data_IF_751636736043
#
_entry.id   IF_751636736043
#
_cell.length_a   1.000
_cell.length_b   1.000
_cell.length_c   1.000
_cell.angle_alpha   90.00
_cell.angle_beta   90.00
_cell.angle_gamma   90.00
#
_symmetry.space_group_name_H-M   'P 1'
#
loop_
_entity.id
_entity.type
_entity.pdbx_description
1 polymer ?
#
# COMPACT_ATOMS: atom_id res chain seq x y z
N UNK A 1 22.64 12.82 13.43
CA UNK A 1 21.03 12.27 12.79
C UNK A 1 21.06 13.35 11.63
N UNK A 2 21.29 12.79 10.06
CA UNK A 2 20.83 13.57 8.99
C UNK A 2 20.60 12.53 7.92
N UNK A 3 19.60 11.60 8.35
CA UNK A 3 18.82 10.04 7.82
C UNK A 3 18.43 10.68 6.27
N UNK A 4 17.51 12.05 6.46
CA UNK A 4 16.28 12.69 6.15
C UNK A 4 17.09 13.36 4.91
N UNK A 5 18.16 13.84 4.82
CA UNK A 5 18.60 14.48 3.84
C UNK A 5 18.70 13.47 2.53
N UNK A 6 19.30 12.31 2.62
CA UNK A 6 18.87 11.15 1.91
C UNK A 6 17.52 10.98 1.21
N UNK A 7 17.51 11.47 0.01
CA UNK A 7 16.37 11.02 -1.26
C UNK A 7 15.52 10.00 -0.96
N UNK A 8 16.26 8.70 -1.28
CA UNK A 8 15.61 7.36 -0.66
C UNK A 8 15.39 7.02 0.68
N UNK A 9 15.36 7.55 1.83
CA UNK A 9 14.89 7.68 2.85
C UNK A 9 13.91 8.33 2.86
N UNK A 10 13.77 9.53 2.45
CA UNK A 10 12.52 10.87 2.76
C UNK A 10 11.35 10.02 1.53
N UNK A 11 11.86 9.11 -0.03
CA UNK A 11 10.38 8.98 -0.49
C UNK A 11 10.05 7.53 0.44
N UNK A 12 10.97 6.56 0.88
CA UNK A 12 10.48 5.62 1.41
C UNK A 12 9.63 5.52 3.06
N UNK A 13 9.72 7.01 3.66
CA UNK A 13 8.87 7.14 4.39
C UNK A 13 7.44 8.43 4.03
N UNK A 14 7.57 9.05 3.07
CA UNK A 14 6.50 9.38 2.50
C UNK A 14 5.63 7.67 1.76
N UNK A 15 6.09 7.38 0.83
CA UNK A 15 5.60 5.85 0.80
C UNK A 15 5.23 5.32 1.80
N UNK A 16 5.49 5.19 2.71
CA UNK A 16 5.13 4.11 4.11
C UNK A 16 3.67 5.01 5.15
N UNK A 17 3.83 6.41 5.16
CA UNK A 17 2.90 7.11 5.47
C UNK A 17 1.57 7.25 4.19
N UNK A 18 1.96 7.45 3.24
CA UNK A 18 0.85 7.27 2.66
C UNK A 18 0.37 5.67 2.27
N UNK A 19 0.71 5.14 2.05
CA UNK A 19 0.32 3.47 2.28
C UNK A 19 -0.84 3.31 3.82
N UNK A 20 -0.23 3.66 4.67
CA UNK A 20 -0.86 3.29 5.82
C UNK A 20 -2.32 4.59 6.04
N UNK A 21 -1.63 6.11 5.44
CA UNK A 21 -3.21 6.84 5.73
C UNK A 21 -4.27 6.40 4.65
N UNK A 22 -4.02 6.04 3.69
CA UNK A 22 -5.08 5.39 2.65
C UNK A 22 -5.56 4.14 3.03
N UNK A 23 -4.74 3.00 3.59
CA UNK A 23 -5.23 1.99 3.75
C UNK A 23 -5.92 1.94 5.02
N UNK A 24 -6.22 2.55 6.02
CA UNK A 24 -6.94 2.94 7.07
C UNK A 24 -8.24 3.82 6.94
N UNK A 25 -7.94 5.29 5.71
CA UNK A 25 -9.21 5.44 5.66
C UNK A 25 -10.05 4.48 4.49
N UNK A 26 -9.90 3.70 3.87
CA UNK A 26 -10.18 2.79 3.23
C UNK A 26 -11.13 1.70 3.40
N UNK A 27 -10.03 0.91 4.96
CA UNK A 27 -10.91 0.17 5.70
C UNK A 27 -11.75 0.49 5.90
N UNK A 28 -11.71 2.03 6.67
CA UNK A 28 -13.10 2.52 7.74
C UNK A 28 -13.98 2.56 7.00
N UNK A 29 -13.99 3.48 5.60
CA UNK A 29 -14.99 3.73 4.75
C UNK A 29 -15.58 2.89 4.18
N UNK A 30 -15.05 1.94 2.96
CA UNK A 30 -15.21 1.75 2.24
C UNK A 30 -16.58 0.56 2.33
N UNK A 31 -16.30 -0.66 3.94
CA UNK A 31 -17.58 -1.00 3.86
C UNK A 31 -19.09 -0.09 4.04
N UNK A 32 -18.86 1.19 5.05
CA UNK A 32 -19.91 1.89 4.85
C UNK A 32 -20.44 2.17 3.80
N UNK A 33 -19.87 2.60 2.60
CA UNK A 33 -20.14 2.91 1.19
C UNK A 33 -20.62 2.13 0.57
N UNK A 34 -19.98 0.67 0.71
CA UNK A 34 -20.52 -0.49 0.36
C UNK A 34 -21.69 -0.92 0.56
N UNK A 35 -22.22 -0.46 1.68
CA UNK A 35 -23.60 -1.05 2.70
C UNK A 35 -24.70 0.52 2.76
N UNK A 36 -24.12 1.75 2.54
CA UNK A 36 -24.84 2.63 2.69
C UNK A 36 -25.28 3.13 1.61
N UNK A 37 -24.46 3.41 -0.12
CA UNK A 37 -24.88 3.86 -1.07
C UNK A 37 -24.91 2.58 -1.83
N UNK A 38 -23.96 1.29 -1.84
CA UNK A 38 -24.67 0.17 -2.99
C UNK A 38 -25.60 -0.61 -2.68
N UNK A 39 -26.34 -0.47 -1.26
CA UNK A 39 -27.45 -0.94 -1.07
C UNK A 39 -26.40 -2.65 -0.68
N UNK A 40 -25.69 -2.90 0.09
CA UNK A 40 -25.31 -3.96 0.71
C UNK A 40 -25.51 -4.58 1.64
N UNK A 41 -25.93 -6.03 2.06
CA UNK A 41 -25.55 -6.56 3.39
C UNK A 41 -24.10 -5.86 4.13
N UNK A 42 -24.72 -5.98 5.48
CA UNK A 42 -23.49 -5.92 6.50
C UNK A 42 -22.57 -7.01 6.41
N UNK A 43 -22.97 -8.05 6.07
CA UNK A 43 -22.06 -9.20 5.95
C UNK A 43 -20.58 -8.97 4.71
N UNK A 44 -21.86 -8.76 3.65
CA UNK A 44 -21.50 -8.47 2.46
C UNK A 44 -20.47 -7.54 2.34
N UNK A 45 -20.81 -6.21 2.90
CA UNK A 45 -20.20 -4.99 3.03
C UNK A 45 -18.35 -5.04 3.85
N UNK A 46 -18.96 -6.10 5.13
CA UNK A 46 -17.12 -6.13 5.58
C UNK A 46 -16.45 -7.50 4.63
N UNK A 47 -16.98 -8.14 3.76
CA UNK A 47 -15.99 -8.58 3.15
C UNK A 47 -15.66 -8.35 2.01
N UNK A 48 -15.80 -6.51 1.54
CA UNK A 48 -14.96 -6.19 0.68
C UNK A 48 -13.76 -6.16 1.09
N UNK A 49 -13.13 -5.83 2.32
CA UNK A 49 -11.55 -5.89 2.71
C UNK A 49 -10.99 -7.15 2.72
N UNK A 50 -11.63 -7.81 1.83
CA UNK A 50 -10.93 -9.66 2.16
C UNK A 50 -10.10 -9.59 0.95
N UNK A 51 -10.57 -9.43 -0.23
CA UNK A 51 -9.85 -9.07 -1.51
C UNK A 51 -8.39 -8.21 -1.53
N UNK A 52 -8.81 -7.11 -0.80
CA UNK A 52 -7.68 -5.90 -0.29
C UNK A 52 -6.62 -6.57 -0.05
N UNK A 53 -7.11 -7.66 1.38
CA UNK A 53 -5.83 -8.28 2.39
C UNK A 53 -5.41 -9.22 1.20
N UNK A 54 -5.91 -9.83 0.53
CA UNK A 54 -5.37 -11.51 -0.61
C UNK A 54 -4.33 -10.75 -1.40
N UNK A 55 -4.59 -9.40 -2.25
CA UNK A 55 -3.66 -8.20 -2.73
C UNK A 55 -2.59 -8.20 -1.91
N UNK A 56 -2.99 -7.89 -0.94
CA UNK A 56 -1.65 -7.24 -0.14
C UNK A 56 -0.39 -8.12 -0.04
N UNK A 57 -1.27 -9.63 0.85
CA UNK A 57 -0.60 -10.74 0.87
C UNK A 57 0.39 -11.21 -0.12
N UNK A 58 0.05 -11.01 -1.23
CA UNK A 58 0.06 -11.77 -2.66
C UNK A 58 1.71 -10.33 -3.15
N UNK A 59 1.32 -9.30 -3.08
CA UNK A 59 2.14 -8.70 -3.83
C UNK A 59 3.32 -7.92 -2.54
N UNK A 60 2.83 -8.46 -1.27
CA UNK A 60 4.39 -8.69 -0.61
C UNK A 60 5.51 -9.22 -0.73
N UNK A 61 4.96 -10.53 -0.57
CA UNK A 61 5.95 -11.75 -0.99
C UNK A 61 6.37 -11.82 -2.33
N UNK A 62 5.61 -11.43 -3.35
CA UNK A 62 6.35 -11.01 -4.50
C UNK A 62 7.31 -9.94 -4.84
N UNK A 63 7.16 -9.36 -4.15
CA UNK A 63 7.73 -7.91 -3.97
C UNK A 63 9.29 -7.97 -3.31
N UNK A 64 9.19 -8.87 -1.92
CA UNK A 64 9.71 -9.24 -0.72
C UNK A 64 11.35 -10.54 -1.95
N UNK A 65 10.25 -11.31 -2.54
CA UNK A 65 11.30 -12.15 -3.52
C UNK A 65 12.60 -11.20 -4.70
N UNK A 66 11.47 -10.35 -5.23
CA UNK A 66 11.73 -9.63 -6.45
C UNK A 66 13.11 -8.74 -6.29
N UNK A 67 12.39 -7.98 -5.05
CA UNK A 67 13.80 -7.43 -4.36
C UNK A 67 15.31 -7.86 -3.91
N UNK A 68 14.96 -8.84 -3.43
CA UNK A 68 15.89 -10.06 -3.32
C UNK A 68 16.81 -10.13 -3.96
N UNK A 69 15.97 -10.44 -5.38
CA UNK A 69 16.94 -11.13 -6.67
C UNK A 69 17.40 -10.26 -7.51
N UNK A 70 16.60 -8.82 -7.63
CA UNK A 70 16.90 -7.85 -8.35
C UNK A 70 17.36 -6.80 -7.75
N UNK A 71 17.36 -6.50 -6.15
CA UNK A 71 18.64 -5.30 -6.15
C UNK A 71 18.22 -3.92 -6.46
N UNK A 72 16.75 -4.15 -6.97
CA UNK A 72 16.32 -2.81 -8.09
C UNK A 72 15.36 -2.31 -6.91
N UNK A 73 15.60 -1.66 -5.73
CA UNK A 73 14.33 -1.26 -5.02
C UNK A 73 14.08 0.17 -5.29
N UNK A 74 14.78 1.12 -5.65
CA UNK A 74 14.00 2.26 -5.80
C UNK A 74 13.51 2.41 -7.20
N UNK A 75 13.33 1.80 -8.07
CA UNK A 75 12.17 1.00 -9.34
C UNK A 75 11.39 0.58 -8.73
N UNK A 76 11.52 -0.48 -7.89
CA UNK A 76 9.68 -0.91 -7.47
C UNK A 76 9.26 0.00 -6.46
N UNK A 77 9.83 1.12 -5.51
CA UNK A 77 9.00 1.87 -4.95
C UNK A 77 8.73 2.76 -5.68
N UNK A 78 8.82 2.96 -7.06
CA UNK A 78 8.18 3.80 -8.10
C UNK A 78 6.58 3.37 -8.66
N UNK A 79 7.35 1.83 -8.96
CA UNK A 79 5.83 1.14 -9.12
C UNK A 79 4.92 1.24 -7.95
N UNK A 80 5.39 0.87 -6.37
CA UNK A 80 4.50 0.63 -5.74
C UNK A 80 4.03 1.98 -5.33
N UNK A 81 3.94 3.04 -5.51
CA UNK A 81 4.16 4.18 -5.52
C UNK A 81 2.42 4.54 -6.19
N UNK A 82 2.78 3.96 -7.97
CA UNK A 82 2.19 4.64 -9.34
C UNK A 82 1.10 3.13 -8.80
N UNK A 83 1.15 2.30 -8.13
CA UNK A 83 0.08 1.43 -8.30
C UNK A 83 -0.73 1.77 -7.30
N UNK A 84 -0.40 2.23 -6.14
CA UNK A 84 -1.14 2.65 -4.78
C UNK A 84 -2.14 3.76 -5.18
N UNK A 85 -1.32 4.95 -6.22
CA UNK A 85 -1.98 6.11 -6.67
C UNK A 85 -3.10 6.31 -7.38
N UNK A 86 -2.56 5.14 -8.49
CA UNK A 86 -4.01 4.27 -9.33
C UNK A 86 -4.75 4.06 -8.82
N UNK A 87 -4.99 3.11 -7.61
CA UNK A 87 -5.80 2.43 -6.84
C UNK A 87 -6.61 3.49 -5.82
N UNK A 88 -5.75 4.60 -5.50
CA UNK A 88 -6.70 5.52 -4.79
C UNK A 88 -7.33 6.40 -5.77
N UNK A 89 -6.79 6.81 -6.97
CA UNK A 89 -7.31 7.00 -7.56
C UNK A 89 -8.82 6.97 -8.56
N UNK A 90 -8.73 5.34 -8.13
CA UNK A 90 -9.67 4.58 -8.58
C UNK A 90 -11.17 5.00 -7.65
N UNK A 91 -10.52 4.63 -6.57
CA UNK A 91 -11.48 4.25 -4.86
C UNK A 91 -11.93 5.97 -5.11
N UNK A 92 -11.63 6.98 -5.68
CA UNK A 92 -11.88 8.67 -5.61
C UNK A 92 -12.97 8.47 -7.08
N UNK A 93 -13.04 8.10 -7.83
CA UNK A 93 -14.13 8.12 -8.84
C UNK A 93 -15.74 7.39 -8.46
N UNK A 94 -15.67 6.92 -7.04
CA UNK A 94 -16.91 5.52 -6.65
C UNK A 94 -17.94 6.48 -6.11
N UNK A 95 -18.52 6.32 -6.52
CA UNK A 95 -20.31 6.51 -6.50
C UNK A 95 -21.87 5.75 -6.26
N UNK A 96 -22.62 6.19 -6.98
CA UNK A 96 -23.92 5.77 -6.94
C UNK A 96 -23.99 4.73 -7.97
N UNK A 97 -23.16 4.72 -8.81
CA UNK A 97 -23.41 3.42 -10.17
C UNK A 97 -22.37 2.92 -9.83
N UNK A 98 -21.43 2.49 -8.97
CA UNK A 98 -20.33 2.12 -8.25
C UNK A 98 -20.75 0.68 -8.60
N UNK A 99 -20.66 -0.47 -9.13
CA UNK A 99 -20.84 -1.75 -8.88
C UNK A 99 -19.76 -2.53 -7.40
N UNK A 100 -20.32 -3.59 -7.07
CA UNK A 100 -20.02 -3.86 -5.92
C UNK A 100 -18.27 -5.12 -6.47
N UNK A 101 -18.32 -5.23 -7.98
CA UNK A 101 -17.57 -5.84 -8.51
C UNK A 101 -16.34 -4.86 -8.49
N UNK A 102 -16.79 -3.59 -9.19
CA UNK A 102 -15.60 -2.36 -9.38
C UNK A 102 -14.80 -2.03 -8.29
N UNK A 103 -16.05 -2.99 -6.95
CA UNK A 103 -15.18 -1.75 -5.61
C UNK A 103 -13.92 -2.64 -5.41
N UNK A 104 -14.78 -4.07 -5.42
CA UNK A 104 -13.68 -5.35 -5.46
C UNK A 104 -12.31 -5.14 -6.02
N UNK A 105 -12.29 -4.55 -7.51
CA UNK A 105 -10.85 -4.41 -8.65
C UNK A 105 -10.30 -3.52 -7.83
N UNK A 106 -10.77 -1.97 -7.23
CA UNK A 106 -10.21 -1.20 -6.93
C UNK A 106 -9.34 -1.70 -5.63
N UNK A 107 -9.72 -2.22 -5.10
CA UNK A 107 -9.95 -2.29 -3.27
C UNK A 107 -8.42 -3.67 -3.68
N UNK A 108 -8.43 -4.12 -4.86
CA UNK A 108 -7.22 -5.51 -4.84
C UNK A 108 -6.18 -4.38 -5.41
N UNK A 109 -6.04 -3.57 -6.12
CA UNK A 109 -5.23 -2.82 -7.17
C UNK A 109 -4.58 -2.06 -5.92
N UNK A 110 -5.75 -1.30 -4.96
CA UNK A 110 -5.03 -0.55 -3.47
C UNK A 110 -3.99 -1.69 -2.94
N UNK A 111 -4.25 -2.82 -2.24
CA UNK A 111 -4.12 -3.84 -1.80
C UNK A 111 -2.51 -4.47 -2.08
N UNK A 112 -2.50 -4.55 -3.80
CA UNK A 112 -0.81 -4.77 -4.01
C UNK A 112 -0.43 -3.25 -3.81
N UNK A 113 -0.79 -2.26 -4.45
CA UNK A 113 -0.09 -1.06 -4.24
C UNK A 113 0.48 -0.93 -2.34
N UNK A 114 -0.19 -1.04 -1.59
CA UNK A 114 0.32 -0.82 -0.27
C UNK A 114 1.15 -2.00 0.13
N UNK A 115 0.87 -3.62 -0.69
CA UNK A 115 1.79 -4.42 0.44
C UNK A 115 2.74 -4.48 -0.51
N UNK A 116 3.74 -4.09 -1.48
CA UNK A 116 4.51 -3.33 -2.13
C UNK A 116 4.83 -2.91 -1.30
N UNK A 117 4.71 -1.86 -0.76
CA UNK A 117 5.12 -0.68 -0.01
C UNK A 117 6.39 -1.22 1.33
N UNK A 118 5.58 -2.08 1.97
CA UNK A 118 6.18 -2.92 2.92
C UNK A 118 7.75 -3.64 2.67
N UNK A 119 7.41 -4.44 1.98
CA UNK A 119 9.64 -5.16 2.05
C UNK A 119 10.35 -3.36 1.50
N UNK A 120 9.81 -3.17 0.85
CA UNK A 120 10.93 -2.10 -0.33
C UNK A 120 11.28 -1.19 0.84
N UNK A 121 10.32 -0.62 1.33
CA UNK A 121 10.77 0.75 2.64
C UNK A 121 11.82 -0.47 3.59
N UNK A 122 11.50 -1.18 4.00
CA UNK A 122 12.45 -1.90 4.84
C UNK A 122 14.09 -2.38 4.51
N UNK A 123 14.07 -2.35 2.54
CA UNK A 123 15.52 -2.50 2.32
C UNK A 123 16.02 -1.13 1.88
N UNK A 124 14.97 -0.33 1.82
CA UNK A 124 15.84 0.94 1.23
C UNK A 124 16.06 1.61 2.83
N UNK A 125 15.64 1.24 3.65
CA UNK A 125 15.96 1.68 4.90
C UNK A 125 17.89 0.77 5.05
N UNK A 126 17.50 0.00 5.11
CA UNK A 126 18.66 -0.78 5.41
C UNK A 126 19.68 -0.43 4.56
N UNK A 127 19.44 -0.07 3.07
CA UNK A 127 20.40 0.04 1.98
C UNK A 127 20.96 1.48 2.58
N UNK A 128 20.94 2.27 3.44
CA UNK A 128 21.17 3.94 3.28
C UNK A 128 21.76 3.49 4.98
N UNK A 129 21.43 2.83 5.96
CA UNK A 129 21.86 2.62 6.94
C UNK A 129 23.10 2.17 7.04
N UNK A 130 24.13 2.95 8.00
CA UNK A 130 24.92 2.15 8.78
C UNK A 130 24.73 1.29 9.59
N UNK A 131 25.92 0.05 9.43
CA UNK A 131 25.59 -1.30 9.88
C UNK A 131 25.11 -1.34 11.11
N UNK A 132 25.82 -0.15 12.29
CA UNK A 132 25.03 0.19 13.81
C UNK A 132 23.69 0.77 13.85
N UNK A 133 23.13 1.35 13.14
CA UNK A 133 22.19 2.29 13.09
C UNK A 133 21.05 1.59 12.42
N UNK A 134 20.84 0.54 11.74
CA UNK A 134 19.97 -0.14 10.86
C UNK A 134 19.05 -0.69 11.63
N UNK A 135 18.24 -0.68 12.59
CA UNK A 135 17.32 -0.34 14.01
C UNK A 135 16.81 0.60 13.93
N UNK A 136 17.68 1.90 14.09
CA UNK A 136 17.07 3.05 14.39
C UNK A 136 16.31 3.46 12.79
N UNK A 137 17.28 3.11 11.54
CA UNK A 137 16.44 3.89 10.53
C UNK A 137 15.23 2.75 10.33
N UNK A 138 15.38 1.76 10.42
CA UNK A 138 13.89 0.93 9.73
C UNK A 138 12.54 0.89 11.09
N UNK A 139 13.07 1.98 12.15
CA UNK A 139 11.81 2.21 13.11
C UNK A 139 11.31 3.27 12.79
N UNK A 140 11.82 3.94 12.06
CA UNK A 140 11.01 5.20 11.28
C UNK A 140 10.38 5.09 9.51
N UNK A 141 10.39 3.43 9.58
CA UNK A 141 9.39 3.55 7.86
C UNK A 141 8.72 2.31 8.69
#
# INVERSE_FOLDING_TARGET
MNFFKDRAIYVSFMIAFFSQAIMFSTVLYLPYFVQGVIGSSATTSGAVITPMMLGLLLSSNITGRLVSRVGKAKILSAAAFLIMGVGALLLSTMGVKTSYASAILFMVILGFGVGMSMPITNVNAQNVAPREQIGSVTSTV
#
